data_IF_369228916866
#
_entry.id   IF_369228916866
#
_cell.length_a   1.000
_cell.length_b   1.000
_cell.length_c   1.000
_cell.angle_alpha   90.00
_cell.angle_beta   90.00
_cell.angle_gamma   90.00
#
_symmetry.space_group_name_H-M   'P 1'
#
loop_
_entity.id
_entity.type
_entity.pdbx_description
1 polymer ?
#
# COMPACT_ATOMS: atom_id res chain seq x y z
N UNK A 1 -11.91 43.74 -0.05
CA UNK A 1 -11.50 42.58 -0.83
C UNK A 1 -11.51 41.12 -0.32
N UNK A 2 -12.34 40.23 0.38
CA UNK A 2 -12.15 39.47 0.80
C UNK A 2 -12.02 38.10 0.02
N UNK A 3 -11.13 37.38 0.62
CA UNK A 3 -10.85 36.11 -0.65
C UNK A 3 -11.78 34.56 -0.13
N UNK A 4 -12.38 34.47 -1.19
CA UNK A 4 -12.88 32.99 -1.20
C UNK A 4 -12.49 32.07 -0.88
N UNK A 5 -13.21 31.31 -0.29
CA UNK A 5 -12.48 29.68 0.34
C UNK A 5 -13.31 29.28 -0.26
N UNK A 6 -13.12 28.03 -1.31
CA UNK A 6 -13.66 26.55 -1.71
C UNK A 6 -13.66 26.12 -0.54
N UNK A 7 -15.39 25.92 -0.82
CA UNK A 7 -15.79 24.79 -0.15
C UNK A 7 -15.36 23.58 -0.56
N UNK A 8 -15.19 22.32 0.24
CA UNK A 8 -14.99 20.91 -0.20
C UNK A 8 -16.29 20.47 -0.03
N UNK A 9 -16.52 19.80 -1.68
CA UNK A 9 -18.18 19.46 -1.34
C UNK A 9 -17.97 17.92 -0.88
N UNK A 10 -18.67 17.98 0.14
CA UNK A 10 -19.32 16.59 0.93
C UNK A 10 -19.97 15.83 0.09
N UNK A 11 -19.35 14.64 0.25
CA UNK A 11 -20.32 12.85 -0.14
C UNK A 11 -20.66 12.29 0.84
N UNK A 12 -21.93 13.05 0.98
CA UNK A 12 -22.96 12.37 2.18
C UNK A 12 -23.75 10.72 1.94
N UNK A 13 -23.28 9.72 2.22
CA UNK A 13 -23.35 8.49 1.79
C UNK A 13 -24.72 8.08 2.81
N UNK A 14 -25.99 8.91 2.35
CA UNK A 14 -27.41 8.09 2.93
C UNK A 14 -28.07 6.52 2.87
N UNK A 15 -27.76 6.20 3.96
CA UNK A 15 -28.25 4.95 4.02
C UNK A 15 -29.38 5.47 4.87
N UNK A 16 -30.59 4.92 4.29
CA UNK A 16 -31.84 4.60 4.75
C UNK A 16 -32.45 3.20 5.32
N UNK A 17 -32.13 4.11 6.45
CA UNK A 17 -33.08 3.56 7.34
C UNK A 17 -33.60 4.31 8.85
N UNK A 18 -35.05 4.53 8.96
CA UNK A 18 -35.85 5.87 9.29
C UNK A 18 -35.65 6.33 10.77
N UNK A 19 -35.01 7.51 10.69
CA UNK A 19 -35.01 8.38 11.26
C UNK A 19 -34.85 8.71 12.89
N UNK A 20 -33.05 9.01 12.62
CA UNK A 20 -32.40 9.86 13.13
C UNK A 20 -31.28 10.45 12.72
N UNK A 21 -31.16 11.85 12.54
CA UNK A 21 -30.24 12.55 11.86
C UNK A 21 -28.83 12.24 13.10
N UNK A 22 -27.92 11.64 12.79
CA UNK A 22 -26.79 11.91 13.96
C UNK A 22 -25.62 12.68 13.30
N UNK A 23 -25.61 13.76 13.61
CA UNK A 23 -24.39 14.89 13.01
C UNK A 23 -23.62 14.44 14.20
N UNK A 24 -22.61 13.84 14.02
CA UNK A 24 -21.28 13.44 14.13
C UNK A 24 -20.54 14.45 14.19
N UNK A 25 -19.88 15.63 14.98
CA UNK A 25 -19.35 16.64 14.82
C UNK A 25 -17.54 16.04 15.02
N UNK A 26 -17.07 16.01 14.37
CA UNK A 26 -15.67 15.71 14.62
C UNK A 26 -15.02 16.88 14.57
N UNK A 27 -14.09 17.13 15.62
CA UNK A 27 -12.73 17.94 15.53
C UNK A 27 -11.88 17.49 14.65
N UNK A 28 -11.23 18.74 13.72
CA UNK A 28 -10.41 18.33 12.60
C UNK A 28 -9.16 18.30 13.24
N UNK A 29 -8.92 16.82 12.64
CA UNK A 29 -7.38 16.22 13.60
C UNK A 29 -6.50 17.08 11.94
N UNK A 30 -5.43 17.86 12.39
CA UNK A 30 -4.88 18.49 11.33
C UNK A 30 -3.46 17.26 11.31
N UNK A 31 -3.36 16.31 10.38
CA UNK A 31 -2.40 16.22 9.39
C UNK A 31 -1.17 16.94 9.02
N UNK A 32 0.39 17.15 10.33
CA UNK A 32 1.13 17.43 9.49
C UNK A 32 1.84 17.23 8.41
N UNK A 33 2.10 17.88 7.28
CA UNK A 33 2.32 17.24 6.15
C UNK A 33 3.96 16.65 6.31
N UNK A 34 4.12 15.52 6.41
CA UNK A 34 5.66 15.55 6.28
C UNK A 34 5.73 14.70 4.64
N UNK A 35 4.65 15.06 3.76
CA UNK A 35 4.79 14.63 2.20
C UNK A 35 5.42 15.00 0.98
N UNK A 36 6.90 16.12 1.63
CA UNK A 36 7.69 16.76 0.47
C UNK A 36 8.84 15.61 0.47
N UNK A 37 9.51 15.62 -0.34
CA UNK A 37 10.44 15.26 -1.40
C UNK A 37 11.29 14.43 0.14
N UNK A 38 11.51 12.95 -0.09
CA UNK A 38 12.85 12.07 0.03
C UNK A 38 12.39 10.93 -1.02
N UNK A 39 13.67 10.73 -2.23
CA UNK A 39 13.48 9.47 -3.01
C UNK A 39 14.17 8.53 -1.89
N UNK A 40 13.72 7.78 -1.38
CA UNK A 40 13.64 6.73 -0.44
C UNK A 40 15.26 5.53 -0.88
N UNK A 41 16.39 5.10 -0.68
CA UNK A 41 17.22 4.33 -1.30
C UNK A 41 17.04 3.09 -1.96
N UNK A 42 15.80 2.51 -1.48
CA UNK A 42 14.82 1.37 -2.09
C UNK A 42 14.66 1.93 -3.55
N UNK A 43 14.55 3.12 -3.97
CA UNK A 43 13.75 3.98 -5.12
C UNK A 43 14.66 3.81 -6.50
N UNK A 44 16.21 4.37 -5.20
CA UNK A 44 17.39 4.20 -6.39
C UNK A 44 17.75 2.80 -6.95
N UNK A 45 17.57 2.05 -6.20
CA UNK A 45 17.87 0.73 -6.34
C UNK A 45 17.16 0.56 -7.76
N UNK A 46 16.03 0.91 -7.41
CA UNK A 46 15.05 0.03 -8.33
C UNK A 46 14.96 1.25 -9.90
N UNK A 47 15.67 2.30 -10.09
CA UNK A 47 15.98 3.28 -10.74
C UNK A 47 17.15 2.40 -11.53
N UNK A 48 18.50 2.26 -10.54
CA UNK A 48 19.47 1.64 -11.66
C UNK A 48 19.18 -0.06 -12.02
N UNK A 49 18.59 -0.38 -11.54
CA UNK A 49 18.29 -1.45 -12.15
C UNK A 49 17.28 -1.64 -13.42
N UNK A 50 16.34 -0.58 -13.19
CA UNK A 50 15.33 -0.66 -14.30
C UNK A 50 15.99 0.26 -15.52
N UNK A 51 17.18 1.25 -15.25
CA UNK A 51 18.47 1.89 -15.83
C UNK A 51 19.15 0.62 -16.92
N UNK A 52 19.13 0.01 -16.35
CA UNK A 52 20.05 -1.50 -17.00
C UNK A 52 19.26 -2.06 -17.82
N UNK A 53 18.00 -2.63 -17.77
CA UNK A 53 17.23 -3.28 -18.52
C UNK A 53 16.74 -2.63 -19.63
N UNK A 54 17.12 -1.35 -19.22
CA UNK A 54 16.77 -0.07 -20.42
C UNK A 54 17.98 -0.29 -21.46
N UNK A 55 18.93 -0.19 -21.01
CA UNK A 55 20.54 0.19 -21.79
C UNK A 55 20.55 -1.17 -22.22
N UNK A 56 20.47 -2.59 -21.69
CA UNK A 56 20.30 -3.68 -22.75
C UNK A 56 19.19 -4.05 -23.59
N UNK A 57 17.92 -3.46 -23.16
CA UNK A 57 16.77 -2.75 -24.52
C UNK A 57 17.61 -2.42 -25.62
N UNK A 58 18.53 -1.10 -25.69
CA UNK A 58 19.05 -0.34 -26.57
C UNK A 58 19.91 -0.80 -27.56
N UNK A 59 20.74 -1.70 -26.69
CA UNK A 59 21.92 -2.71 -27.18
C UNK A 59 21.23 -3.55 -27.83
N UNK A 60 19.80 -4.43 -27.84
CA UNK A 60 19.76 -5.26 -28.69
C UNK A 60 18.68 -5.25 -29.49
N UNK A 61 17.54 -4.24 -29.03
CA UNK A 61 16.64 -3.63 -29.95
C UNK A 61 16.77 -2.52 -30.19
N UNK A 62 17.57 -1.87 -29.89
CA UNK A 62 17.41 -0.36 -30.75
C UNK A 62 18.28 -0.01 -31.68
N UNK A 63 17.03 1.44 -32.75
CA UNK A 63 17.90 1.48 -34.12
C UNK A 63 19.47 1.83 -33.80
N UNK A 64 19.91 1.88 -34.56
CA UNK A 64 21.64 2.50 -35.13
C UNK A 64 21.85 3.61 -34.65
N UNK A 65 20.74 4.66 -34.55
CA UNK A 65 21.10 5.73 -34.35
C UNK A 65 21.21 5.23 -32.80
N UNK A 66 20.57 4.60 -31.97
CA UNK A 66 20.56 4.47 -30.41
C UNK A 66 21.08 3.35 -29.74
N UNK A 67 21.56 2.49 -30.66
CA UNK A 67 22.51 1.01 -29.45
C UNK A 67 23.25 1.32 -29.18
N UNK A 68 24.29 2.48 -29.33
CA UNK A 68 25.63 3.04 -28.67
C UNK A 68 25.12 3.97 -27.59
N UNK A 69 23.89 4.09 -27.50
CA UNK A 69 23.26 5.33 -26.37
C UNK A 69 22.99 3.96 -24.78
N UNK A 70 23.61 5.16 -23.97
CA UNK A 70 22.70 4.78 -22.23
C UNK A 70 21.54 5.90 -22.20
N UNK A 71 20.90 5.22 -21.39
CA UNK A 71 19.45 6.14 -20.60
C UNK A 71 20.39 7.60 -20.68
N UNK A 72 21.11 7.79 -20.37
CA UNK A 72 22.02 9.03 -19.62
C UNK A 72 22.08 9.60 -20.72
N UNK A 73 22.55 9.20 -21.58
CA UNK A 73 22.96 9.62 -23.37
C UNK A 73 22.62 10.30 -23.85
N UNK A 74 20.86 9.80 -23.99
CA UNK A 74 20.10 9.85 -24.54
C UNK A 74 19.32 11.40 -24.77
N UNK A 75 19.27 11.48 -25.91
CA UNK A 75 18.37 13.45 -26.22
C UNK A 75 16.73 12.82 -26.54
N UNK A 76 16.43 14.36 -26.72
CA UNK A 76 14.92 13.85 -26.42
C UNK A 76 14.15 13.86 -27.65
N UNK A 77 14.78 13.91 -29.18
CA UNK A 77 14.27 12.95 -30.32
C UNK A 77 14.69 11.94 -30.22
N UNK A 78 15.38 11.09 -29.44
CA UNK A 78 15.67 9.75 -29.26
C UNK A 78 14.83 8.71 -28.42
N UNK A 79 13.87 9.61 -27.85
CA UNK A 79 12.56 8.92 -26.71
C UNK A 79 11.03 8.71 -27.23
N UNK A 80 10.48 7.88 -27.96
CA UNK A 80 9.10 8.09 -28.51
C UNK A 80 8.86 6.96 -27.65
N UNK A 81 7.12 7.96 -27.97
CA UNK A 81 6.22 6.41 -27.54
C UNK A 81 6.76 5.00 -27.83
N UNK A 82 6.74 4.90 -28.98
CA UNK A 82 6.79 3.47 -30.04
C UNK A 82 8.00 2.63 -29.14
N UNK A 83 9.12 3.69 -28.65
CA UNK A 83 10.44 3.12 -28.09
C UNK A 83 9.73 2.47 -27.00
N UNK A 84 9.25 3.10 -25.98
CA UNK A 84 8.67 3.06 -24.98
C UNK A 84 7.36 1.62 -24.62
N UNK A 85 6.52 1.41 -25.83
CA UNK A 85 6.19 0.45 -26.17
C UNK A 85 6.98 -0.52 -26.69
N UNK A 86 8.18 -0.76 -27.11
CA UNK A 86 8.71 -1.95 -27.42
C UNK A 86 9.60 -2.44 -26.02
N UNK A 87 10.17 -1.32 -25.61
CA UNK A 87 10.41 -1.35 -24.18
C UNK A 87 9.44 -2.17 -23.19
N UNK A 88 8.58 -1.85 -23.22
CA UNK A 88 7.66 -2.81 -22.25
C UNK A 88 7.17 -4.07 -23.11
N UNK A 89 7.18 -4.52 -24.03
CA UNK A 89 7.43 -5.69 -24.70
C UNK A 89 8.17 -6.58 -24.46
N UNK A 90 9.68 -5.47 -24.86
CA UNK A 90 10.57 -6.54 -24.37
C UNK A 90 10.84 -6.86 -22.41
N UNK A 91 10.25 -5.84 -21.88
CA UNK A 91 10.74 -6.23 -20.24
C UNK A 91 9.40 -7.40 -20.19
N UNK A 92 8.27 -7.63 -21.01
CA UNK A 92 7.39 -8.84 -21.19
C UNK A 92 7.92 -10.21 -21.47
N UNK A 93 9.07 -10.12 -21.92
CA UNK A 93 9.44 -11.27 -23.05
C UNK A 93 10.90 -11.51 -22.12
N UNK A 94 11.26 -10.45 -21.65
CA UNK A 94 12.38 -10.70 -20.30
C UNK A 94 12.46 -11.15 -19.17
N UNK A 95 11.39 -10.67 -18.49
CA UNK A 95 10.74 -11.14 -16.98
C UNK A 95 9.89 -11.92 -16.66
N UNK A 96 9.99 -12.73 -16.51
CA UNK A 96 9.03 -13.77 -15.83
C UNK A 96 7.49 -13.57 -14.66
N UNK A 97 8.04 -12.32 -13.84
CA UNK A 97 7.01 -12.01 -13.18
C UNK A 97 6.65 -10.08 -13.20
N UNK A 98 5.37 -10.34 -13.28
CA UNK A 98 5.00 -8.68 -13.46
C UNK A 98 5.68 -7.64 -12.48
N UNK A 99 5.99 -8.22 -11.35
CA UNK A 99 6.37 -7.68 -9.91
C UNK A 99 7.27 -6.70 -10.41
N UNK A 100 7.71 -6.90 -11.33
CA UNK A 100 8.87 -6.00 -11.89
C UNK A 100 8.98 -4.90 -12.95
N UNK A 101 8.05 -5.46 -13.73
CA UNK A 101 7.71 -4.70 -14.85
C UNK A 101 7.12 -3.42 -15.22
N UNK A 102 6.21 -3.55 -14.24
CA UNK A 102 5.57 -2.34 -14.15
C UNK A 102 5.94 -1.08 -13.15
N UNK A 103 6.79 -1.68 -12.51
CA UNK A 103 7.93 -1.12 -11.39
C UNK A 103 9.17 -0.50 -12.74
N UNK A 104 9.96 -1.16 -12.98
CA UNK A 104 11.17 -0.33 -14.08
C UNK A 104 10.03 0.33 -15.25
N UNK A 105 9.14 -0.18 -16.10
CA UNK A 105 8.39 1.22 -17.08
C UNK A 105 8.37 2.19 -16.13
N UNK A 106 7.78 2.34 -15.12
CA UNK A 106 7.57 3.81 -14.34
C UNK A 106 8.68 4.28 -14.02
N UNK A 107 9.83 3.75 -13.27
CA UNK A 107 10.70 4.30 -13.27
C UNK A 107 11.55 5.03 -14.38
N UNK A 108 11.61 4.24 -15.48
CA UNK A 108 12.09 4.87 -17.16
C UNK A 108 11.45 5.87 -17.30
N UNK A 109 9.90 6.02 -17.16
CA UNK A 109 9.10 6.39 -18.07
C UNK A 109 9.41 8.04 -16.76
N UNK A 110 9.53 8.31 -15.78
CA UNK A 110 9.59 9.05 -14.65
C UNK A 110 11.00 9.55 -14.45
N UNK A 111 11.69 8.77 -15.20
CA UNK A 111 13.31 9.26 -15.19
C UNK A 111 13.42 10.06 -16.47
N UNK A 112 12.46 10.03 -17.46
CA UNK A 112 12.68 10.41 -18.74
C UNK A 112 11.59 12.44 -18.86
N UNK A 113 10.77 12.11 -18.01
CA UNK A 113 9.85 13.26 -17.55
C UNK A 113 10.19 14.10 -16.50
N UNK A 114 11.25 13.40 -15.70
CA UNK A 114 12.33 14.31 -14.92
C UNK A 114 13.36 15.31 -15.58
N UNK A 115 13.65 14.79 -16.52
CA UNK A 115 15.25 14.96 -17.46
C UNK A 115 14.30 16.32 -18.09
N UNK A 116 13.63 15.69 -19.03
CA UNK A 116 12.94 16.59 -20.00
C UNK A 116 11.38 17.87 -19.11
N UNK A 117 11.53 17.78 -17.74
CA UNK A 117 10.50 18.67 -17.63
C UNK A 117 10.34 20.17 -17.81
N UNK A 118 9.35 20.51 -18.93
CA UNK A 118 9.57 22.29 -19.21
C UNK A 118 10.18 22.34 -20.82
N UNK A 119 10.05 21.36 -20.76
CA UNK A 119 10.72 21.42 -22.94
C UNK A 119 9.71 21.10 -23.43
N UNK A 120 9.45 22.19 -24.18
CA UNK A 120 8.11 22.71 -24.82
C UNK A 120 7.68 21.61 -25.98
N UNK A 121 8.68 20.90 -26.27
CA UNK A 121 8.62 19.89 -27.18
C UNK A 121 8.90 18.10 -26.55
N UNK A 122 8.81 18.28 -25.18
CA UNK A 122 8.43 17.19 -24.66
C UNK A 122 7.16 16.86 -24.52
N UNK A 123 6.57 16.05 -25.76
CA UNK A 123 5.06 15.08 -25.51
C UNK A 123 5.46 13.80 -26.24
N UNK A 124 5.11 13.11 -25.11
CA UNK A 124 5.45 11.37 -25.26
C UNK A 124 4.43 10.96 -26.49
N UNK A 125 2.89 12.18 -26.55
CA UNK A 125 2.38 11.97 -27.38
C UNK A 125 1.86 13.57 -27.83
N UNK A 126 1.23 13.86 -29.10
CA UNK A 126 0.38 15.31 -29.46
C UNK A 126 -0.80 15.74 -28.82
N UNK A 127 -2.09 14.27 -28.50
CA UNK A 127 -2.97 14.68 -27.84
C UNK A 127 -2.99 13.88 -26.18
N UNK A 128 -2.54 15.25 -25.30
CA UNK A 128 -2.48 15.13 -23.60
C UNK A 128 -3.77 15.54 -23.54
N UNK A 129 -4.94 15.23 -23.84
CA UNK A 129 -5.69 14.90 -22.75
C UNK A 129 -5.80 14.16 -21.75
N UNK A 130 -5.00 13.20 -21.46
CA UNK A 130 -4.55 12.47 -20.35
C UNK A 130 -3.47 11.51 -21.08
N UNK A 131 -2.64 10.47 -19.60
CA UNK A 131 -2.19 9.87 -19.42
C UNK A 131 -2.66 8.62 -20.44
N UNK A 132 -3.52 8.60 -21.64
CA UNK A 132 -4.05 7.39 -21.94
C UNK A 132 -3.38 6.41 -22.28
N UNK A 133 -2.35 6.86 -22.92
CA UNK A 133 -1.60 6.12 -23.45
C UNK A 133 -0.52 5.28 -22.84
N UNK A 134 -0.32 5.73 -21.76
CA UNK A 134 0.66 5.05 -20.43
C UNK A 134 -0.22 4.08 -20.02
N UNK A 135 -1.49 4.44 -19.71
CA UNK A 135 -2.46 3.89 -18.79
C UNK A 135 -2.74 2.57 -20.25
N UNK A 136 -2.76 2.61 -21.37
CA UNK A 136 -2.98 1.62 -22.18
C UNK A 136 -1.96 0.82 -22.47
N UNK A 137 -0.76 1.07 -22.36
CA UNK A 137 0.42 -0.05 -22.58
C UNK A 137 0.73 -0.85 -20.83
N UNK A 138 0.16 -0.08 -19.81
CA UNK A 138 0.61 -0.67 -18.12
C UNK A 138 -1.02 -1.84 -18.28
N UNK A 139 -2.16 -1.60 -18.93
CA UNK A 139 -3.14 -2.16 -19.25
C UNK A 139 -2.94 -3.70 -20.22
N UNK A 140 -1.95 -3.14 -20.98
CA UNK A 140 -2.09 -4.40 -22.20
C UNK A 140 -0.86 -5.59 -21.90
N UNK A 141 0.22 -4.69 -21.00
CA UNK A 141 1.16 -5.50 -20.01
C UNK A 141 0.84 -6.02 -19.16
N UNK A 142 -0.58 -6.14 -18.29
CA UNK A 142 -1.57 -6.74 -17.17
C UNK A 142 -1.73 -7.74 -17.89
N UNK A 143 -2.72 -7.43 -18.91
CA UNK A 143 -3.82 -8.72 -19.83
C UNK A 143 -2.78 -9.71 -20.76
N UNK A 144 -1.27 -9.54 -21.10
CA UNK A 144 -0.25 -10.28 -21.03
C UNK A 144 -0.07 -10.90 -20.17
N UNK A 145 0.50 -10.93 -19.28
CA UNK A 145 0.65 -11.43 -17.68
C UNK A 145 0.02 -12.22 -17.43
N UNK A 146 -1.44 -11.97 -17.24
CA UNK A 146 -2.66 -12.92 -17.39
C UNK A 146 -2.77 -13.96 -18.09
N UNK A 147 -3.30 -13.92 -19.07
CA UNK A 147 -2.76 -14.86 -20.14
C UNK A 147 -1.86 -15.50 -20.25
N UNK A 148 -0.60 -15.41 -19.51
CA UNK A 148 0.52 -16.32 -19.61
C UNK A 148 0.50 -17.12 -17.97
N UNK A 149 -0.29 -16.32 -17.33
CA UNK A 149 -0.47 -17.22 -16.06
C UNK A 149 -1.31 -17.93 -15.92
N UNK A 150 -2.12 -18.11 -16.77
CA UNK A 150 -3.86 -18.72 -17.13
C UNK A 150 -2.99 -19.86 -17.96
N UNK A 151 -2.26 -19.66 -19.07
CA UNK A 151 -1.96 -20.63 -19.82
C UNK A 151 -1.28 -21.89 -19.26
N UNK A 152 0.06 -21.20 -18.35
CA UNK A 152 0.84 -22.25 -17.32
C UNK A 152 0.53 -22.30 -16.31
N UNK A 153 -0.73 -22.07 -16.07
CA UNK A 153 -1.64 -22.78 -14.47
C UNK A 153 -0.51 -22.20 -13.52
N UNK A 154 0.34 -20.60 -13.79
CA UNK A 154 0.72 -20.05 -12.73
C UNK A 154 -0.03 -19.47 -11.97
N UNK A 155 0.60 -19.03 -10.41
CA UNK A 155 0.10 -17.61 -9.78
C UNK A 155 0.90 -16.59 -10.64
N UNK A 156 -0.11 -15.33 -10.66
CA UNK A 156 0.61 -14.06 -11.56
C UNK A 156 1.06 -13.76 -10.49
N UNK A 157 1.29 -13.86 -9.37
CA UNK A 157 1.79 -13.12 -8.04
C UNK A 157 2.38 -14.46 -7.42
N UNK A 158 3.21 -14.63 -6.63
CA UNK A 158 4.03 -15.20 -5.14
C UNK A 158 3.17 -14.45 -4.62
N UNK A 159 2.17 -15.02 -3.81
CA UNK A 159 1.33 -14.54 -2.63
C UNK A 159 1.57 -15.15 -1.39
N UNK A 160 2.24 -14.24 -0.83
CA UNK A 160 1.71 -14.92 1.23
C UNK A 160 0.83 -15.52 1.56
N UNK A 161 0.72 -16.54 1.87
CA UNK A 161 -0.20 -17.08 2.39
C UNK A 161 -1.22 -16.40 3.17
N UNK A 162 -2.66 -16.31 3.40
CA UNK A 162 -3.18 -15.55 4.34
C UNK A 162 -2.74 -15.85 5.78
N UNK A 163 -2.94 -14.87 6.38
CA UNK A 163 -3.01 -14.90 8.26
C UNK A 163 -3.99 -15.13 8.94
N UNK A 164 -4.46 -16.06 8.72
CA UNK A 164 -6.21 -16.34 9.38
C UNK A 164 -5.69 -15.87 10.63
N UNK A 165 -6.96 -15.57 11.29
CA UNK A 165 -7.15 -15.51 12.58
C UNK A 165 -6.78 -16.57 13.54
N UNK A 166 -6.96 -17.59 13.66
CA UNK A 166 -6.23 -18.57 14.57
C UNK A 166 -4.69 -18.50 14.33
N UNK A 167 -3.88 -18.00 13.10
CA UNK A 167 -2.74 -18.00 13.21
C UNK A 167 -1.80 -16.47 14.03
N UNK A 168 -2.92 -15.20 13.48
CA UNK A 168 -2.97 -14.29 14.47
C UNK A 168 -2.86 -14.52 15.75
N UNK A 169 -3.67 -15.20 16.14
CA UNK A 169 -3.72 -15.69 17.73
C UNK A 169 -2.62 -16.18 17.89
N UNK A 170 -2.00 -17.14 17.14
CA UNK A 170 -0.81 -17.63 17.79
C UNK A 170 0.42 -16.44 18.16
N UNK A 171 0.78 -15.79 16.72
CA UNK A 171 1.65 -14.59 16.75
C UNK A 171 1.39 -13.91 18.01
N UNK A 172 0.48 -13.46 18.12
CA UNK A 172 -0.10 -12.55 19.29
C UNK A 172 0.10 -12.69 20.85
N UNK A 173 0.00 -14.37 20.92
CA UNK A 173 0.36 -15.44 22.21
C UNK A 173 1.54 -15.09 22.49
N UNK A 174 2.59 -15.53 21.66
CA UNK A 174 4.06 -15.17 21.68
C UNK A 174 4.62 -13.89 21.71
N UNK A 175 3.72 -12.89 21.09
CA UNK A 175 4.51 -11.48 21.35
C UNK A 175 4.14 -11.69 22.53
N UNK A 176 2.95 -11.94 23.68
CA UNK A 176 1.99 -11.46 25.01
C UNK A 176 3.20 -11.85 25.75
N UNK A 177 3.71 -13.28 25.74
CA UNK A 177 4.03 -14.33 26.37
C UNK A 177 5.71 -14.21 26.50
N UNK A 178 6.10 -13.03 25.88
CA UNK A 178 7.48 -12.91 26.25
C UNK A 178 8.02 -11.70 26.88
N UNK A 179 6.21 -10.82 27.32
CA UNK A 179 6.51 -10.49 28.33
C UNK A 179 7.42 -9.26 28.60
N UNK A 180 7.84 -8.16 27.26
CA UNK A 180 8.45 -7.32 27.24
C UNK A 180 8.03 -5.98 26.66
N UNK A 181 7.92 -5.06 27.15
CA UNK A 181 7.21 -3.70 26.21
C UNK A 181 7.52 -3.16 25.12
N UNK A 182 9.00 -3.85 24.64
CA UNK A 182 8.81 -4.32 22.96
C UNK A 182 7.89 -5.15 22.22
N UNK A 183 7.67 -6.16 22.91
CA UNK A 183 7.04 -6.98 22.19
C UNK A 183 5.41 -6.87 22.06
N UNK A 184 4.76 -6.53 23.39
CA UNK A 184 3.55 -5.58 23.72
C UNK A 184 3.05 -4.31 22.95
N UNK A 185 4.18 -3.57 22.14
CA UNK A 185 4.53 -2.58 20.82
C UNK A 185 4.39 -3.25 19.55
N UNK A 186 5.09 -4.32 19.05
CA UNK A 186 4.95 -5.43 18.25
C UNK A 186 3.69 -6.01 17.68
N UNK A 187 3.00 -6.67 19.12
CA UNK A 187 1.44 -6.95 19.11
C UNK A 187 1.14 -6.20 18.64
N UNK A 188 0.73 -4.72 19.28
CA UNK A 188 -0.37 -3.48 18.60
C UNK A 188 -0.12 -3.22 17.29
N UNK A 189 1.18 -3.14 17.11
CA UNK A 189 1.36 -2.72 15.15
C UNK A 189 0.60 -4.27 14.54
N UNK A 190 0.70 -5.13 14.97
CA UNK A 190 0.20 -6.36 14.01
C UNK A 190 -1.60 -6.19 14.07
N UNK A 191 -1.88 -5.87 15.31
CA UNK A 191 -2.92 -5.75 15.33
C UNK A 191 -3.78 -4.52 14.92
N UNK A 192 -2.73 -3.74 14.49
CA UNK A 192 -3.58 -2.54 13.86
C UNK A 192 -3.18 -2.68 12.34
N UNK A 193 -2.35 -3.19 12.09
CA UNK A 193 -2.08 -3.35 10.32
C UNK A 193 -3.64 -4.35 10.44
N UNK A 194 -3.78 -5.52 10.62
CA UNK A 194 -4.61 -6.45 10.45
C UNK A 194 -6.18 -5.72 10.62
N UNK A 195 -6.67 -5.21 11.73
CA UNK A 195 -7.68 -4.36 11.73
C UNK A 195 -7.93 -3.22 10.68
N UNK A 196 -7.03 -2.82 10.55
CA UNK A 196 -7.12 -1.60 9.86
C UNK A 196 -7.37 -1.68 8.49
N UNK A 197 -6.79 -2.95 8.00
CA UNK A 197 -6.75 -3.69 6.69
C UNK A 197 -5.34 -3.05 5.59
N UNK A 198 -4.74 -2.00 6.58
CA UNK A 198 -4.01 -1.29 6.54
C UNK A 198 -2.57 -1.09 5.92
N UNK A 199 -1.98 -0.85 5.24
CA UNK A 199 -0.88 -1.02 4.97
C UNK A 199 0.29 -0.49 5.79
N UNK A 200 1.17 -1.27 5.98
CA UNK A 200 2.60 -0.77 6.94
C UNK A 200 2.67 0.58 7.26
N UNK A 201 2.53 1.35 6.02
CA UNK A 201 2.79 2.85 6.37
C UNK A 201 1.83 3.79 7.01
N UNK A 202 0.75 2.82 7.30
CA UNK A 202 -0.85 2.97 7.84
C UNK A 202 -1.12 2.81 9.22
N UNK A 203 -0.04 1.89 9.56
CA UNK A 203 -0.07 1.05 11.07
C UNK A 203 0.54 1.79 12.05
N UNK A 204 0.95 3.01 12.19
CA UNK A 204 2.05 4.03 13.18
C UNK A 204 0.64 4.87 13.50
N UNK A 205 -0.52 4.35 14.17
CA UNK A 205 -1.23 5.08 14.63
C UNK A 205 -0.69 5.84 15.88
N UNK A 206 -0.93 6.89 16.17
CA UNK A 206 -0.62 7.42 17.79
C UNK A 206 -1.68 7.12 18.35
N UNK A 207 -1.40 6.85 19.71
CA UNK A 207 -1.93 6.72 21.17
C UNK A 207 -3.08 7.74 20.88
N UNK A 208 -2.84 9.17 20.84
CA UNK A 208 -3.59 10.02 21.09
C UNK A 208 -4.50 10.23 19.65
N UNK A 209 -4.43 9.78 18.53
CA UNK A 209 -5.10 9.80 17.91
C UNK A 209 -6.44 8.32 17.88
N UNK A 210 -6.19 7.71 19.00
CA UNK A 210 -7.27 6.64 19.20
C UNK A 210 -8.20 7.29 19.84
N UNK A 211 -9.55 6.55 19.75
CA UNK A 211 -10.38 7.33 20.79
C UNK A 211 -11.86 6.23 20.50
N UNK A 212 -12.28 6.01 22.01
CA UNK A 212 -13.67 5.58 22.32
C UNK A 212 -14.52 6.41 21.73
N UNK A 213 -15.51 5.83 20.89
CA UNK A 213 -16.57 6.00 20.40
C UNK A 213 -17.62 5.31 20.93
N UNK A 214 -18.12 5.74 22.22
CA UNK A 214 -19.68 4.62 22.73
C UNK A 214 -20.54 4.67 22.44
N UNK A 215 -21.07 4.98 21.43
CA UNK A 215 -22.88 5.15 20.45
C UNK A 215 -22.53 4.72 19.17
N UNK A 216 -23.41 3.60 18.71
CA UNK A 216 -24.26 2.35 19.77
C UNK A 216 -23.54 1.44 19.99
N UNK A 217 -22.57 0.66 19.70
CA UNK A 217 -22.00 -0.28 20.23
C UNK A 217 -20.97 -0.25 20.94
N UNK A 218 -20.04 0.52 20.91
CA UNK A 218 -18.66 1.28 21.54
C UNK A 218 -17.61 0.49 20.30
N UNK A 219 -16.51 1.71 20.08
CA UNK A 219 -15.62 0.89 19.04
C UNK A 219 -14.37 1.84 19.55
N UNK A 220 -13.27 1.16 19.31
CA UNK A 220 -11.70 2.66 19.16
C UNK A 220 -12.33 2.47 17.17
N UNK A 221 -11.98 4.26 17.68
CA UNK A 221 -11.70 5.02 16.06
C UNK A 221 -10.42 5.09 16.38
N UNK A 222 -9.67 4.95 14.86
CA UNK A 222 -8.26 4.94 14.31
C UNK A 222 -8.64 6.02 13.30
N UNK A 223 -7.58 7.57 13.39
CA UNK A 223 -7.74 7.94 12.65
C UNK A 223 -5.84 7.52 11.46
N UNK A 224 -6.49 6.88 10.51
CA UNK A 224 -5.33 6.52 9.69
C UNK A 224 -5.04 7.40 8.55
N UNK A 225 -3.90 7.69 8.06
CA UNK A 225 -3.16 8.76 7.21
C UNK A 225 -2.89 7.50 6.29
N UNK A 226 -3.43 8.07 4.57
CA UNK A 226 -2.52 8.03 3.83
C UNK A 226 -1.42 8.85 2.96
N UNK A 227 0.29 8.53 3.48
CA UNK A 227 1.44 9.08 3.11
C UNK A 227 0.89 10.12 1.20
N UNK A 228 0.32 8.66 0.49
CA UNK A 228 0.34 8.88 -0.98
C UNK A 228 -0.62 9.99 -1.63
N UNK A 229 -1.67 9.98 -0.37
CA UNK A 229 -3.04 10.74 -0.99
C UNK A 229 -3.05 12.05 -0.02
N UNK A 230 -2.38 12.05 0.81
CA UNK A 230 -2.91 12.99 1.59
C UNK A 230 -3.86 12.86 2.55
N UNK A 231 -4.30 11.79 2.53
CA UNK A 231 -6.21 11.43 2.49
C UNK A 231 -6.48 10.88 4.25
N UNK A 232 -6.61 11.26 5.31
CA UNK A 232 -7.83 10.79 6.58
C UNK A 232 -7.97 9.93 5.97
N UNK A 233 -8.45 8.74 6.91
CA UNK A 233 -9.39 7.54 7.07
C UNK A 233 -9.89 6.87 8.40
N UNK A 234 -10.92 7.09 8.68
CA UNK A 234 -11.55 6.93 10.00
C UNK A 234 -11.86 5.54 9.96
N UNK A 235 -11.23 4.38 11.06
CA UNK A 235 -11.38 3.03 10.96
C UNK A 235 -12.03 2.83 12.22
N UNK A 236 -13.08 2.35 12.32
CA UNK A 236 -13.42 1.55 13.55
C UNK A 236 -13.61 0.36 13.80
N UNK A 237 -12.64 0.14 14.84
CA UNK A 237 -12.80 -1.84 15.40
C UNK A 237 -13.66 -1.87 16.89
N UNK A 238 -14.17 -2.92 16.74
CA UNK A 238 -15.28 -3.31 17.78
C UNK A 238 -15.00 -3.94 19.00
N UNK A 239 -15.25 -4.01 19.68
CA UNK A 239 -14.51 -5.31 20.76
C UNK A 239 -15.05 -6.77 19.81
N UNK A 240 -14.33 -7.36 20.21
CA UNK A 240 -14.30 -8.74 20.18
C UNK A 240 -14.46 -9.96 20.55
N UNK A 241 -16.14 -10.32 20.85
CA UNK A 241 -16.47 -11.12 21.98
C UNK A 241 -15.30 -12.31 21.86
N UNK A 242 -14.40 -12.91 21.35
CA UNK A 242 -13.14 -13.77 21.11
C UNK A 242 -12.35 -13.81 22.04
N UNK A 243 -11.27 -14.32 22.38
CA UNK A 243 -10.40 -14.25 23.17
C UNK A 243 -9.50 -13.12 23.44
N UNK A 244 -8.91 -12.70 24.26
CA UNK A 244 -7.69 -11.39 24.53
C UNK A 244 -7.12 -11.70 23.53
N UNK A 245 -6.34 -12.71 22.70
CA UNK A 245 -5.33 -13.18 21.97
C UNK A 245 -5.64 -12.47 20.68
N UNK A 246 -6.91 -12.29 20.34
CA UNK A 246 -7.29 -11.42 18.89
C UNK A 246 -7.91 -10.48 18.92
N UNK A 247 -7.86 -9.60 20.12
CA UNK A 247 -9.01 -8.45 20.04
C UNK A 247 -7.72 -7.29 20.45
N UNK A 248 -7.79 -6.60 19.55
CA UNK A 248 -7.62 -4.89 19.25
C UNK A 248 -7.19 -4.11 20.94
N UNK A 249 -8.47 -4.11 21.41
CA UNK A 249 -8.84 -3.57 22.69
C UNK A 249 -7.98 -3.52 23.91
N UNK A 250 -7.70 -5.07 24.14
CA UNK A 250 -6.17 -5.85 25.08
C UNK A 250 -5.30 -5.22 24.01
N UNK A 251 -5.04 -6.05 22.86
CA UNK A 251 -3.86 -5.29 22.39
C UNK A 251 -3.43 -3.79 22.78
N UNK A 252 -4.10 -3.04 22.27
CA UNK A 252 -3.70 -1.36 22.31
C UNK A 252 -3.92 -1.13 23.86
N UNK A 253 -4.35 -1.68 24.90
CA UNK A 253 -4.42 -1.74 26.53
C UNK A 253 -3.03 -1.82 26.81
N UNK A 254 -2.56 -3.14 26.86
CA UNK A 254 -1.35 -3.98 27.24
C UNK A 254 -0.40 -2.49 26.54
N UNK A 255 -0.22 -2.32 25.54
CA UNK A 255 0.61 -1.16 24.72
C UNK A 255 0.80 -0.29 25.89
N UNK A 256 -0.46 1.18 26.41
CA UNK A 256 -0.52 2.02 27.12
C UNK A 256 -0.69 1.72 28.15
N UNK A 257 -0.26 0.48 29.07
CA UNK A 257 0.48 0.43 30.05
C UNK A 257 1.54 0.01 30.44
N UNK A 258 2.28 -0.31 29.47
CA UNK A 258 3.73 -0.42 29.35
C UNK A 258 4.55 0.82 28.69
N UNK A 259 3.60 1.63 28.11
CA UNK A 259 4.47 3.10 28.07
C UNK A 259 4.51 4.39 28.77
N UNK A 260 6.03 4.40 29.43
CA UNK A 260 5.95 5.48 29.87
C UNK A 260 5.80 6.88 29.52
N UNK A 261 4.85 6.86 28.27
CA UNK A 261 5.18 8.23 27.64
C UNK A 261 4.18 7.98 26.61
N UNK A 262 2.18 8.79 26.78
CA UNK A 262 1.44 8.18 26.18
C UNK A 262 1.88 8.70 24.77
N UNK A 263 2.57 10.04 24.54
CA UNK A 263 2.54 10.67 23.34
C UNK A 263 3.88 9.95 22.69
N UNK A 264 4.49 9.34 23.17
CA UNK A 264 6.08 9.82 22.71
C UNK A 264 6.15 7.93 21.69
N UNK A 265 4.76 7.38 21.88
CA UNK A 265 5.26 6.28 20.98
C UNK A 265 3.89 5.82 20.17
N UNK A 266 4.53 6.18 19.40
CA UNK A 266 4.88 4.96 17.88
C UNK A 266 6.43 5.63 17.80
N UNK A 267 7.28 4.46 18.01
CA UNK A 267 8.62 4.84 17.36
C UNK A 267 8.65 4.13 16.03
N UNK A 268 7.48 3.63 15.38
CA UNK A 268 6.97 3.63 14.41
C UNK A 268 6.41 4.73 13.55
N UNK A 269 6.83 6.11 13.61
CA UNK A 269 7.00 6.82 12.44
C UNK A 269 7.49 6.33 11.52
N UNK A 270 8.31 5.28 11.03
CA UNK A 270 8.31 4.49 10.39
C UNK A 270 8.00 2.89 9.95
N UNK A 271 7.04 2.85 10.56
CA UNK A 271 6.29 1.52 10.79
C UNK A 271 6.45 0.87 8.63
N UNK A 272 7.03 0.16 8.31
CA UNK A 272 7.47 -0.02 7.64
C UNK A 272 7.10 -1.68 6.74
N UNK A 273 6.61 -2.03 5.97
CA UNK A 273 6.94 -3.63 5.27
C UNK A 273 7.70 -4.91 5.81
N UNK A 274 9.00 -4.22 5.89
CA UNK A 274 10.08 -4.70 6.42
C UNK A 274 10.15 -5.31 7.68
N UNK A 275 10.08 -3.90 8.35
CA UNK A 275 9.80 -4.04 10.25
C UNK A 275 8.86 -5.35 10.68
N UNK A 276 7.55 -5.08 9.69
CA UNK A 276 6.64 -6.43 10.26
C UNK A 276 6.69 -7.75 9.91
N UNK A 277 7.79 -7.67 8.57
CA UNK A 277 8.41 -8.40 8.18
C UNK A 277 9.07 -9.59 8.95
N UNK A 278 9.99 -8.38 9.76
CA UNK A 278 11.02 -8.90 9.97
C UNK A 278 10.33 -9.49 11.90
N UNK A 279 9.13 -8.88 11.99
CA UNK A 279 8.86 -9.31 13.05
C UNK A 279 8.21 -10.65 13.32
N UNK A 280 7.12 -10.77 12.19
CA UNK A 280 6.67 -11.94 11.50
C UNK A 280 7.51 -13.33 11.49
N UNK A 281 8.64 -13.31 10.65
CA UNK A 281 9.56 -13.90 10.40
C UNK A 281 10.19 -14.95 12.27
N UNK A 282 10.57 -13.70 12.81
CA UNK A 282 10.93 -13.54 14.19
C UNK A 282 9.91 -14.59 15.27
N UNK A 283 9.03 -14.13 15.00
CA UNK A 283 7.77 -14.36 16.01
C UNK A 283 7.38 -16.43 15.64
N UNK A 284 7.03 -15.82 13.74
CA UNK A 284 6.99 -17.49 13.19
C UNK A 284 8.00 -18.85 13.67
N UNK A 285 9.04 -18.02 13.66
CA UNK A 285 10.10 -19.29 13.94
C UNK A 285 10.05 -19.71 15.15
N UNK A 286 10.04 -18.61 16.29
CA UNK A 286 9.60 -19.13 17.66
C UNK A 286 9.19 -20.24 18.06
N UNK A 287 7.26 -19.62 17.45
CA UNK A 287 6.03 -19.88 17.30
C UNK A 287 6.00 -21.55 16.72
N UNK A 288 6.90 -22.11 16.59
CA UNK A 288 6.91 -22.92 15.30
C UNK A 288 5.58 -23.12 14.24
N UNK A 289 5.63 -22.08 13.86
CA UNK A 289 4.44 -21.97 12.40
C UNK A 289 5.84 -21.75 11.26
N UNK A 290 5.14 -23.13 10.95
CA UNK A 290 5.44 -23.57 9.01
C UNK A 290 5.29 -22.46 8.03
N UNK A 291 4.84 -21.75 8.24
CA UNK A 291 3.80 -20.54 7.02
C UNK A 291 5.05 -19.39 7.30
N UNK A 292 5.26 -18.68 6.79
CA UNK A 292 6.20 -17.43 6.53
C UNK A 292 4.85 -16.37 5.82
N UNK A 293 4.72 -15.93 6.91
CA UNK A 293 3.70 -15.25 6.74
C UNK A 293 4.53 -13.42 6.77
N UNK A 294 3.92 -12.73 6.14
CA UNK A 294 4.27 -10.94 5.72
C UNK A 294 3.47 -10.85 6.20
N UNK A 295 3.44 -9.22 6.29
CA UNK A 295 2.51 -7.62 6.48
C UNK A 295 1.41 -8.06 5.37
N UNK A 296 1.66 -8.60 4.09
CA UNK A 296 0.11 -8.78 3.30
C UNK A 296 -0.15 -9.69 3.73
N UNK A 297 0.27 -10.45 4.34
CA UNK A 297 -0.66 -12.03 4.96
C UNK A 297 -2.02 -11.35 5.48
N UNK A 298 -1.84 -10.83 6.66
CA UNK A 298 -2.78 -10.09 7.56
C UNK A 298 -3.70 -9.33 6.97
N UNK A 299 -3.06 -8.62 5.87
CA UNK A 299 -3.92 -7.45 5.38
C UNK A 299 -5.04 -8.43 4.45
N UNK A 300 -4.60 -9.54 3.50
CA UNK A 300 -5.15 -10.37 3.00
C UNK A 300 -6.64 -10.97 3.37
N UNK A 301 -5.84 -11.88 4.68
CA UNK A 301 -7.18 -12.42 5.65
C UNK A 301 -8.25 -11.57 6.26
N UNK A 302 -7.95 -10.46 6.76
CA UNK A 302 -9.11 -9.44 7.36
C UNK A 302 -10.18 -8.71 5.76
N UNK A 303 -9.22 -8.95 4.56
CA UNK A 303 -9.94 -8.53 2.85
C UNK A 303 -10.84 -9.87 2.96
N UNK A 304 -10.55 -11.00 3.08
CA UNK A 304 -10.89 -11.86 2.83
C UNK A 304 -12.33 -11.88 4.05
N UNK A 305 -12.12 -11.97 4.78
CA UNK A 305 -12.65 -12.00 6.58
C UNK A 305 -14.00 -10.81 5.69
N UNK A 306 -13.78 -9.77 5.86
CA UNK A 306 -14.69 -8.47 5.16
C UNK A 306 -15.56 -8.92 4.39
N UNK A 307 -14.93 -9.52 3.20
CA UNK A 307 -16.14 -9.78 2.23
C UNK A 307 -16.68 -11.31 2.40
N UNK A 308 -16.74 -11.66 3.22
CA UNK A 308 -17.56 -12.81 3.99
C UNK A 308 -18.55 -12.26 4.60
N UNK A 309 -18.87 -10.72 4.74
CA UNK A 309 -20.07 -10.38 5.38
C UNK A 309 -20.84 -9.54 4.31
N UNK A 310 -22.08 -9.88 4.46
CA UNK A 310 -23.51 -9.33 3.63
C UNK A 310 -23.17 -7.75 3.63
N UNK A 311 -23.30 -7.51 2.95
CA UNK A 311 -23.22 -5.88 2.77
C UNK A 311 -22.05 -5.17 2.61
N UNK A 312 -20.90 -5.93 2.47
CA UNK A 312 -19.32 -5.34 1.89
C UNK A 312 -19.25 -4.72 1.03
N UNK A 313 -19.17 -4.25 0.23
CA UNK A 313 -18.44 -4.23 -1.01
C UNK A 313 -17.13 -4.36 -1.29
N UNK A 314 -17.08 -5.43 -2.68
CA UNK A 314 -15.40 -5.69 -3.23
C UNK A 314 -14.26 -4.04 -3.44
N UNK A 315 -15.31 -2.93 -4.25
CA UNK A 315 -15.10 -1.80 -4.03
C UNK A 315 -14.50 -1.04 -2.71
N UNK A 316 -15.28 -1.36 -1.92
CA UNK A 316 -14.84 -0.56 -0.78
C UNK A 316 -13.48 -1.39 0.05
N UNK A 317 -13.48 -2.78 0.05
CA UNK A 317 -12.07 -3.50 0.86
C UNK A 317 -10.96 -3.21 -0.63
N UNK A 318 -11.08 -3.17 -2.00
CA UNK A 318 -9.80 -2.61 -2.53
C UNK A 318 -9.62 -1.32 -2.38
N UNK A 319 -10.63 -0.58 -2.94
CA UNK A 319 -10.49 1.23 -1.82
C UNK A 319 -9.40 1.38 -0.68
N UNK A 320 -10.13 0.27 0.54
CA UNK A 320 -9.66 0.62 1.56
C UNK A 320 -7.77 0.25 1.98
N UNK A 321 -7.81 -1.07 1.43
CA UNK A 321 -6.19 -1.71 1.39
C UNK A 321 -5.52 -1.16 0.21
N UNK A 322 -6.22 -0.24 -0.33
CA UNK A 322 -5.33 -0.21 -2.12
C UNK A 322 -4.84 -1.15 -2.55
N UNK A 323 -5.63 -2.67 -2.71
CA UNK A 323 -5.45 -3.18 -3.68
C UNK A 323 -5.76 -2.97 -4.90
N UNK A 324 -4.53 -3.54 -5.89
CA UNK A 324 -4.61 -4.20 -7.10
C UNK A 324 -6.09 -5.09 -7.81
N UNK A 325 -7.03 -4.76 -8.42
CA UNK A 325 -8.45 -5.48 -8.94
C UNK A 325 -7.74 -7.17 -8.84
N UNK A 326 -6.35 -7.29 -9.70
CA UNK A 326 -5.78 -8.28 -9.33
C UNK A 326 -5.43 -8.90 -8.18
N UNK A 327 -5.51 -8.72 -7.01
CA UNK A 327 -5.06 -9.26 -6.18
C UNK A 327 -6.20 -9.05 -4.72
N UNK A 328 -6.89 -9.26 -5.51
CA UNK A 328 -8.58 -9.72 -4.08
C UNK A 328 -8.75 -10.83 -5.24
N UNK A 329 -8.77 -11.93 -6.21
CA UNK A 329 -9.11 -12.88 -6.69
C UNK A 329 -8.36 -14.31 -6.18
#
# INVERSE_FOLDING_TARGET
MTPHTKNADYVTLVAHNAGQELVIASAPIRLQSAGVASRGEKSDQQLATAKNHFNKFLQSHGDSSVSDKSTDTLTHPDVTAEMLGCFATYLFMTLKKMSGVLPYLSQVMGLFTGKWQGCTRWELHPNNASDQWYSDIRAGLRHMYTNRATAEGESLVDQAPPMHRSSLRQVATALFFADTAYEVEERDLIFTEWHCMGRASETGIRNSAVKYVSAPTGALQFAVGRPKTNSLQLVHAFYDADPWEADIFHSKACHHMTSTNADAIYHFRAASTAVINRILTRVCAVSGLEQRFQSHSGRRDCASEALSHNGVSVTEVINRGGWAFDAVS
#
